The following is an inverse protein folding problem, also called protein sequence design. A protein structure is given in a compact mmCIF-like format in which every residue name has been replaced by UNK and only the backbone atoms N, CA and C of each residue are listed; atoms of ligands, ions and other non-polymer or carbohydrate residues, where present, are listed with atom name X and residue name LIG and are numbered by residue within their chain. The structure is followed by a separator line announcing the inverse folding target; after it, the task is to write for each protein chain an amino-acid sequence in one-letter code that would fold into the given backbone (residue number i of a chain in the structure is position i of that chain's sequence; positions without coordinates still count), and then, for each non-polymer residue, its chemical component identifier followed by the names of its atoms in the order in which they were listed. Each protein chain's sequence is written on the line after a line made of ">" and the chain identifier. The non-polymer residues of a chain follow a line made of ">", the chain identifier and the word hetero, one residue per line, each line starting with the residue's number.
data_IF_633566200632
#
_entry.id   IF_633566200632
#
_cell.length_a   1.000
_cell.length_b   1.000
_cell.length_c   1.000
_cell.angle_alpha   90.00
_cell.angle_beta   90.00
_cell.angle_gamma   90.00
#
_symmetry.space_group_name_H-M   'P 1'
#
loop_
_entity.id
_entity.type
_entity.pdbx_description
1 polymer ?
#
# COMPACT_ATOMS: atom_id res chain seq x y z
N UNK A 1 -16.03 -15.49 3.55
CA UNK A 1 -16.58 -15.83 2.24
C UNK A 1 -14.87 -16.21 1.85
N UNK A 2 -13.77 -15.20 1.63
CA UNK A 2 -13.04 -15.51 0.86
C UNK A 2 -12.41 -17.04 1.39
N UNK A 3 -12.01 -17.35 2.44
CA UNK A 3 -11.93 -18.50 3.20
C UNK A 3 -12.33 -20.00 2.46
N UNK A 4 -13.64 -19.54 2.49
CA UNK A 4 -14.80 -20.92 1.90
C UNK A 4 -14.62 -20.77 0.55
N UNK A 5 -14.44 -19.91 -0.30
CA UNK A 5 -13.99 -19.31 -1.81
C UNK A 5 -12.93 -20.26 -2.49
N UNK A 6 -11.45 -19.81 -1.20
CA UNK A 6 -10.59 -20.79 -1.69
C UNK A 6 -10.31 -22.32 -0.66
N UNK A 7 -11.46 -22.73 0.00
CA UNK A 7 -11.46 -24.34 0.48
C UNK A 7 -10.52 -24.36 1.37
N UNK A 8 -10.30 -23.04 2.29
CA UNK A 8 -8.82 -23.46 3.33
C UNK A 8 -9.51 -24.42 4.15
N UNK A 9 -9.60 -25.90 4.22
CA UNK A 9 -9.78 -26.19 4.84
C UNK A 9 -8.61 -26.66 5.99
N UNK A 10 -7.63 -26.06 6.11
CA UNK A 10 -6.57 -25.79 7.21
C UNK A 10 -6.84 -24.50 8.17
N UNK A 11 -7.87 -23.94 8.15
CA UNK A 11 -8.30 -22.51 8.71
C UNK A 11 -9.23 -22.94 9.60
N UNK A 12 -9.01 -23.06 11.19
CA UNK A 12 -9.37 -22.69 12.29
C UNK A 12 -9.70 -21.53 12.55
N UNK A 13 -10.86 -20.79 12.80
CA UNK A 13 -11.01 -19.83 13.67
C UNK A 13 -12.08 -19.89 14.83
N UNK A 14 -11.32 -19.37 15.86
CA UNK A 14 -12.37 -19.46 17.75
C UNK A 14 -12.60 -18.31 18.04
N UNK A 15 -14.11 -18.36 17.90
CA UNK A 15 -14.84 -17.05 18.22
C UNK A 15 -15.24 -17.21 19.49
N UNK A 16 -13.94 -16.15 20.87
CA UNK A 16 -14.86 -16.05 21.98
C UNK A 16 -16.19 -15.26 22.13
N UNK A 17 -17.00 -15.74 22.76
CA UNK A 17 -18.15 -15.55 22.62
C UNK A 17 -18.84 -14.93 23.90
N UNK A 18 -17.60 -14.45 24.64
CA UNK A 18 -18.04 -14.02 26.10
C UNK A 18 -18.68 -12.58 26.44
N UNK A 19 -20.07 -12.23 25.11
CA UNK A 19 -21.35 -11.36 25.50
C UNK A 19 -20.49 -9.85 25.59
N UNK A 20 -19.33 -9.29 26.88
CA UNK A 20 -19.06 -8.27 26.41
C UNK A 20 -17.84 -8.02 25.76
N UNK A 21 -18.32 -6.43 24.91
CA UNK A 21 -17.17 -5.90 24.49
C UNK A 21 -15.97 -4.75 25.52
N UNK A 22 -15.89 -3.80 24.73
CA UNK A 22 -15.05 -2.53 25.47
C UNK A 22 -15.73 -1.89 26.31
N UNK A 23 -17.18 -1.44 26.31
CA UNK A 23 -18.25 -0.24 26.98
C UNK A 23 -19.09 -1.51 27.65
N UNK A 24 -19.54 -2.60 27.34
CA UNK A 24 -20.89 -3.24 27.85
C UNK A 24 -20.99 -4.45 26.44
N UNK A 25 -22.42 -5.02 26.57
CA UNK A 25 -22.86 -6.29 25.60
C UNK A 25 -22.63 -5.56 24.18
N UNK A 26 -22.09 -6.49 23.41
CA UNK A 26 -21.82 -6.95 22.30
C UNK A 26 -23.42 -7.45 21.36
N UNK A 27 -23.43 -6.89 20.16
CA UNK A 27 -24.39 -6.86 19.53
C UNK A 27 -25.51 -8.14 19.63
N UNK A 28 -24.97 -8.97 19.58
CA UNK A 28 -25.43 -10.69 19.93
C UNK A 28 -25.46 -11.54 20.76
N UNK A 29 -24.52 -10.63 22.05
CA UNK A 29 -24.52 -11.18 23.19
C UNK A 29 -24.40 -12.46 23.35
N UNK A 30 -25.16 -13.36 24.02
CA UNK A 30 -24.93 -14.49 23.92
C UNK A 30 -26.02 -15.50 22.95
N UNK A 31 -26.39 -14.98 22.25
CA UNK A 31 -27.47 -15.47 21.27
C UNK A 31 -26.57 -16.04 20.37
N UNK A 32 -25.73 -17.37 20.61
CA UNK A 32 -25.06 -18.24 19.71
C UNK A 32 -25.28 -18.69 18.50
N UNK A 33 -26.68 -18.54 18.43
CA UNK A 33 -27.55 -18.94 16.99
C UNK A 33 -27.30 -18.14 16.04
N UNK A 34 -26.70 -17.14 16.28
CA UNK A 34 -26.93 -15.52 15.51
C UNK A 34 -25.59 -15.83 14.30
N UNK A 35 -24.70 -16.18 15.79
CA UNK A 35 -23.08 -16.08 15.05
C UNK A 35 -22.65 -17.31 14.38
N UNK A 36 -23.55 -18.38 14.64
CA UNK A 36 -23.31 -19.46 13.93
C UNK A 36 -23.93 -19.42 12.59
N UNK A 37 -25.27 -18.77 12.65
CA UNK A 37 -25.96 -18.54 11.00
C UNK A 37 -25.34 -17.66 10.22
N UNK A 38 -24.66 -16.73 10.64
CA UNK A 38 -23.89 -15.78 9.98
C UNK A 38 -23.01 -16.18 9.21
N UNK A 39 -21.73 -17.44 10.36
CA UNK A 39 -20.75 -18.24 9.38
C UNK A 39 -21.10 -19.26 8.40
N UNK A 40 -21.92 -19.95 8.90
CA UNK A 40 -22.80 -20.84 7.87
C UNK A 40 -23.10 -20.00 6.68
N UNK A 41 -23.52 -19.10 6.77
CA UNK A 41 -23.87 -18.29 5.06
C UNK A 41 -22.76 -18.15 4.37
N UNK A 42 -21.92 -17.84 5.30
CA UNK A 42 -20.81 -17.77 4.37
C UNK A 42 -19.90 -19.01 4.25
N UNK A 43 -20.29 -19.96 4.13
CA UNK A 43 -19.59 -21.28 3.90
C UNK A 43 -18.52 -21.54 4.79
N UNK A 44 -18.51 -21.42 5.77
CA UNK A 44 -18.15 -22.48 7.49
C UNK A 44 -18.46 -23.21 7.77
N UNK A 45 -18.11 -24.21 8.56
CA UNK A 45 -18.51 -24.82 9.23
C UNK A 45 -18.20 -24.53 10.73
N UNK A 46 -19.62 -24.79 11.36
CA UNK A 46 -19.58 -24.10 12.48
C UNK A 46 -19.82 -25.40 14.11
N UNK A 47 -19.05 -25.26 15.10
CA UNK A 47 -19.09 -25.89 16.07
C UNK A 47 -19.68 -24.79 17.25
N UNK A 48 -20.45 -24.89 18.04
CA UNK A 48 -21.16 -24.02 19.11
C UNK A 48 -20.75 -25.29 20.42
N UNK A 49 -19.94 -24.67 21.65
CA UNK A 49 -19.59 -25.22 22.36
C UNK A 49 -19.48 -24.33 23.81
N UNK A 50 -20.06 -25.32 25.19
CA UNK A 50 -19.17 -24.28 26.40
C UNK A 50 -17.49 -24.14 26.51
N UNK A 51 -17.09 -22.98 26.16
CA UNK A 51 -15.99 -22.39 25.51
C UNK A 51 -14.86 -22.61 27.40
N UNK A 52 -15.81 -23.02 28.60
CA UNK A 52 -15.03 -23.38 29.47
C UNK A 52 -14.99 -25.42 29.90
N UNK A 53 -15.76 -26.03 28.90
CA UNK A 53 -15.40 -27.43 28.53
C UNK A 53 -14.15 -27.81 27.78
N UNK A 54 -12.90 -28.21 28.52
CA UNK A 54 -11.81 -28.79 28.17
C UNK A 54 -12.20 -29.93 27.51
N UNK A 55 -13.58 -30.83 27.66
CA UNK A 55 -13.62 -31.83 26.51
C UNK A 55 -14.33 -31.38 25.09
N UNK A 56 -15.60 -30.41 25.50
CA UNK A 56 -16.00 -30.13 24.56
C UNK A 56 -14.86 -29.37 23.58
N UNK A 57 -14.34 -28.61 23.89
CA UNK A 57 -12.79 -28.33 23.21
C UNK A 57 -11.88 -29.41 22.13
N UNK A 58 -11.62 -29.60 22.85
CA UNK A 58 -10.85 -31.10 21.91
C UNK A 58 -11.65 -32.08 21.47
N UNK A 59 -12.89 -31.98 21.51
CA UNK A 59 -13.54 -33.23 20.35
C UNK A 59 -13.89 -31.70 19.57
N UNK A 60 -13.96 -30.83 19.39
CA UNK A 60 -14.32 -29.81 18.40
C UNK A 60 -13.18 -29.34 17.48
N UNK A 61 -12.01 -29.13 18.03
CA UNK A 61 -11.02 -29.34 17.47
C UNK A 61 -10.31 -30.66 16.97
N UNK A 62 -10.69 -31.31 17.21
CA UNK A 62 -10.53 -32.84 16.56
C UNK A 62 -11.50 -33.15 15.37
N UNK A 63 -12.76 -33.08 15.25
CA UNK A 63 -13.59 -32.54 14.17
C UNK A 63 -13.19 -31.51 13.36
N UNK A 64 -12.88 -30.51 13.94
CA UNK A 64 -12.13 -29.12 12.77
C UNK A 64 -11.07 -29.68 12.19
N UNK A 65 -10.40 -30.94 12.56
CA UNK A 65 -8.93 -30.71 11.85
C UNK A 65 -9.37 -32.14 10.56
N UNK A 66 -10.20 -32.26 10.85
CA UNK A 66 -10.85 -33.36 9.92
C UNK A 66 -11.99 -32.49 8.42
N UNK A 67 -12.54 -31.28 8.91
CA UNK A 67 -13.45 -30.78 7.76
C UNK A 67 -12.10 -30.41 6.77
N UNK A 68 -13.51 -30.68 5.77
CA UNK A 68 -12.82 -29.70 4.47
C UNK A 68 -13.40 -28.62 3.84
N UNK A 69 -13.81 -28.00 5.01
CA UNK A 69 -14.19 -26.34 4.95
C UNK A 69 -13.69 -25.74 5.83
N UNK A 70 -13.35 -24.60 5.80
CA UNK A 70 -12.89 -23.64 6.72
C UNK A 70 -14.09 -23.58 8.16
N UNK A 71 -13.33 -23.83 9.33
CA UNK A 71 -13.62 -24.27 10.43
C UNK A 71 -14.20 -22.71 11.43
N UNK A 72 -15.24 -22.52 12.08
CA UNK A 72 -15.21 -21.49 13.16
C UNK A 72 -15.84 -22.58 14.34
N UNK A 73 -15.22 -22.19 15.45
CA UNK A 73 -15.83 -23.08 16.88
C UNK A 73 -15.84 -21.95 17.40
N UNK A 74 -17.28 -21.52 18.25
CA UNK A 74 -18.07 -20.13 18.58
C UNK A 74 -18.05 -21.23 19.99
N UNK A 75 -17.07 -20.31 21.22
CA UNK A 75 -17.06 -20.49 22.25
C UNK A 75 -18.19 -19.62 23.57
N UNK A 76 -18.94 -20.31 23.92
CA UNK A 76 -19.33 -19.45 25.18
C UNK A 76 -18.53 -19.51 26.05
N UNK A 77 -18.76 -18.15 26.42
CA UNK A 77 -17.71 -18.09 27.44
C UNK A 77 -18.20 -16.63 28.37
N UNK A 78 -17.59 -16.29 29.46
CA UNK A 78 -17.79 -15.03 30.32
C UNK A 78 -16.77 -14.68 30.60
N UNK A 79 -16.47 -13.44 30.62
CA UNK A 79 -15.73 -12.08 30.34
C UNK A 79 -14.84 -12.60 31.86
N UNK A 80 -14.05 -12.16 32.05
CA UNK A 80 -13.46 -12.51 33.36
C UNK A 80 -13.81 -13.68 34.69
N UNK A 81 -13.92 -14.38 33.53
CA UNK A 81 -14.07 -15.84 34.29
C UNK A 81 -13.25 -16.04 35.44
N UNK A 82 -13.95 -17.20 35.84
CA UNK A 82 -13.19 -17.70 37.43
C UNK A 82 -12.84 -16.35 38.63
N UNK A 83 -13.38 -15.19 38.33
CA UNK A 83 -13.51 -14.24 39.41
C UNK A 83 -14.67 -13.89 39.71
N UNK A 84 -15.44 -13.99 40.78
CA UNK A 84 -16.50 -13.50 41.14
C UNK A 84 -16.73 -11.78 40.95
N UNK A 85 -16.04 -10.69 41.12
CA UNK A 85 -16.54 -9.66 40.95
C UNK A 85 -15.81 -9.37 39.53
N UNK A 86 -15.46 -10.10 38.59
CA UNK A 86 -15.15 -9.77 37.16
C UNK A 86 -16.01 -10.51 36.28
N UNK A 87 -16.61 -11.71 36.50
CA UNK A 87 -17.29 -12.42 35.79
C UNK A 87 -18.28 -11.72 35.30
N UNK A 88 -18.14 -11.93 34.02
CA UNK A 88 -19.96 -11.31 33.23
C UNK A 88 -19.99 -10.32 33.66
N UNK A 89 -19.02 -9.13 34.32
CA UNK A 89 -19.54 -7.90 34.39
C UNK A 89 -19.32 -6.79 33.60
N UNK A 90 -19.76 -5.72 33.15
CA UNK A 90 -19.13 -4.35 32.40
C UNK A 90 -18.10 -3.58 33.52
N UNK A 91 -17.44 -2.63 32.08
CA UNK A 91 -16.38 -2.16 33.03
C UNK A 91 -15.19 -2.22 33.40
N UNK A 92 -14.53 -3.45 33.43
CA UNK A 92 -13.39 -4.10 33.60
C UNK A 92 -12.81 -4.58 32.18
N UNK A 93 -13.31 -4.16 30.84
CA UNK A 93 -12.31 -4.66 29.58
C UNK A 93 -10.62 -3.17 29.36
N UNK A 94 -9.70 -3.83 29.79
CA UNK A 94 -8.82 -2.72 29.53
C UNK A 94 -8.29 -2.28 31.18
N UNK A 95 -8.99 -2.66 32.30
CA UNK A 95 -8.18 -2.54 33.74
C UNK A 95 -7.80 -3.86 33.93
N UNK A 96 -7.08 -3.59 34.90
CA UNK A 96 -5.71 -4.10 35.78
C UNK A 96 -6.87 -4.31 36.89
N UNK A 97 -6.52 -5.60 37.63
CA UNK A 97 -7.27 -6.03 38.92
C UNK A 97 -6.45 -5.03 40.55
N UNK A 98 -7.13 -4.40 41.13
CA UNK A 98 -6.87 -3.27 42.17
C UNK A 98 -5.90 -4.21 42.64
N UNK A 99 -4.49 -3.90 43.92
CA UNK A 99 -3.55 -4.73 44.65
C UNK A 99 -4.09 -4.61 45.83
N UNK A 100 -5.64 -3.94 45.79
CA UNK A 100 -6.53 -4.68 47.31
C UNK A 100 -7.57 -5.68 46.67
N UNK A 101 -7.27 -6.27 45.72
CA UNK A 101 -8.47 -7.11 45.52
C UNK A 101 -7.38 -8.56 44.48
N UNK A 102 -6.17 -7.89 44.45
CA UNK A 102 -5.32 -9.34 44.08
C UNK A 102 -5.63 -10.53 44.12
N UNK A 103 -5.10 -10.50 45.95
CA UNK A 103 -5.28 -12.04 46.80
C UNK A 103 -6.55 -12.39 46.75
N UNK A 104 -7.72 -11.80 46.67
CA UNK A 104 -8.94 -11.90 46.71
C UNK A 104 -9.31 -12.68 45.24
N UNK A 105 -9.08 -12.17 44.62
CA UNK A 105 -8.85 -12.23 42.91
C UNK A 105 -8.41 -13.76 42.54
N UNK A 106 -6.98 -14.51 43.64
CA UNK A 106 -6.44 -15.42 43.15
C UNK A 106 -6.68 -16.62 44.27
N UNK A 107 -7.38 -16.52 45.20
CA UNK A 107 -7.96 -17.08 46.00
C UNK A 107 -9.03 -17.72 45.05
N UNK A 108 -10.11 -17.16 43.94
CA UNK A 108 -10.84 -17.80 43.64
C UNK A 108 -10.40 -18.67 42.42
N UNK A 109 -9.07 -18.26 41.94
CA UNK A 109 -8.64 -18.76 40.82
C UNK A 109 -8.13 -20.84 41.82
N UNK A 110 -8.51 -21.78 40.84
CA UNK A 110 -8.11 -23.26 41.14
C UNK A 110 -6.68 -23.09 41.08
N UNK A 111 -5.91 -23.21 39.90
CA UNK A 111 -4.29 -22.74 39.87
C UNK A 111 -4.00 -21.54 39.80
N UNK A 112 -3.73 -20.43 40.58
CA UNK A 112 -2.96 -18.89 40.30
C UNK A 112 -1.84 -19.25 39.55
N UNK A 113 -1.04 -20.72 39.70
CA UNK A 113 0.36 -20.31 39.26
C UNK A 113 0.55 -21.02 37.58
N UNK A 114 -0.61 -21.50 37.32
CA UNK A 114 -1.01 -22.27 36.01
C UNK A 114 -0.07 -23.27 35.54
N UNK A 115 -0.09 -24.40 35.54
CA UNK A 115 0.86 -25.24 35.31
C UNK A 115 1.93 -25.73 34.56
N UNK A 116 2.74 -25.95 34.41
CA UNK A 116 4.03 -25.72 33.38
C UNK A 116 3.41 -26.50 32.10
N UNK A 117 2.95 -26.44 30.98
CA UNK A 117 2.71 -27.65 29.93
C UNK A 117 3.83 -27.84 29.04
N UNK A 118 3.99 -28.87 28.66
CA UNK A 118 5.38 -28.83 27.67
C UNK A 118 4.21 -29.44 26.53
N UNK A 119 4.72 -28.44 25.81
CA UNK A 119 3.79 -28.29 24.30
C UNK A 119 4.87 -29.02 22.91
N UNK A 120 4.69 -30.03 22.36
CA UNK A 120 5.68 -30.21 21.28
C UNK A 120 5.73 -29.42 20.64
N UNK A 121 6.41 -29.40 19.78
CA UNK A 121 6.99 -28.04 18.96
C UNK A 121 6.46 -28.84 17.44
N UNK A 122 5.59 -28.06 16.52
CA UNK A 122 5.68 -28.06 15.16
C UNK A 122 7.15 -28.51 13.97
N UNK A 123 6.97 -29.69 13.32
CA UNK A 123 8.58 -30.07 12.48
C UNK A 123 7.86 -28.45 11.49
N UNK A 124 8.52 -27.79 11.04
CA UNK A 124 8.55 -26.45 10.31
C UNK A 124 8.56 -27.17 8.96
N UNK A 125 7.39 -27.37 7.96
CA UNK A 125 7.29 -27.20 6.89
C UNK A 125 7.65 -26.21 6.44
N UNK A 126 8.67 -25.46 5.59
CA UNK A 126 8.45 -24.60 5.16
C UNK A 126 8.54 -24.74 3.32
N UNK A 127 7.16 -24.50 2.69
CA UNK A 127 7.64 -24.67 1.37
C UNK A 127 8.75 -23.28 0.43
N UNK A 128 9.17 -24.20 0.61
CA UNK A 128 10.69 -23.32 0.14
C UNK A 128 10.31 -23.30 -1.65
N UNK A 129 10.38 -21.59 -2.39
CA UNK A 129 10.24 -21.27 -3.24
C UNK A 129 10.82 -21.68 -4.20
N UNK A 130 10.61 -22.20 -5.58
CA UNK A 130 11.52 -22.74 -6.48
C UNK A 130 12.79 -21.53 -6.76
N UNK A 131 14.11 -22.23 -7.61
CA UNK A 131 14.81 -22.05 -7.71
C UNK A 131 14.90 -20.37 -8.52
N UNK A 132 15.02 -19.05 -7.90
CA UNK A 132 15.29 -18.22 -8.50
C UNK A 132 16.08 -17.86 -10.07
N UNK A 133 15.49 -17.13 -10.96
CA UNK A 133 16.02 -16.77 -12.36
C UNK A 133 16.41 -15.67 -12.17
N UNK A 134 17.06 -14.88 -13.36
CA UNK A 134 17.11 -13.37 -13.71
C UNK A 134 16.07 -13.28 -14.14
N UNK A 135 15.14 -12.43 -14.00
CA UNK A 135 13.45 -12.43 -14.69
C UNK A 135 13.72 -10.97 -16.01
N UNK A 136 14.74 -10.99 -16.25
CA UNK A 136 15.33 -9.42 -17.12
C UNK A 136 14.45 -8.92 -17.71
N UNK A 137 14.42 -7.83 -18.53
CA UNK A 137 13.89 -6.67 -18.62
C UNK A 137 13.45 -6.63 -20.13
N UNK A 138 12.25 -5.64 -20.21
CA UNK A 138 11.62 -5.95 -21.41
C UNK A 138 11.88 -4.61 -22.16
N UNK A 139 12.15 -4.90 -23.60
CA UNK A 139 12.66 -3.96 -24.82
C UNK A 139 11.99 -2.63 -25.35
N UNK A 140 11.63 -1.93 -24.16
CA UNK A 140 11.20 -0.82 -23.89
C UNK A 140 11.89 0.44 -25.47
N UNK A 141 11.31 1.23 -26.13
CA UNK A 141 12.67 2.08 -26.69
C UNK A 141 11.75 3.70 -26.37
N UNK A 142 12.69 4.24 -26.35
CA UNK A 142 13.01 6.00 -26.02
C UNK A 142 11.53 6.41 -27.38
N UNK A 143 10.58 6.59 -26.69
CA UNK A 143 9.74 7.44 -27.09
C UNK A 143 8.68 6.41 -27.18
N UNK A 144 8.85 5.29 -27.24
CA UNK A 144 7.49 4.49 -26.94
C UNK A 144 6.51 4.82 -26.17
N UNK A 145 5.24 4.19 -26.76
CA UNK A 145 3.98 5.00 -25.95
C UNK A 145 3.90 3.64 -24.70
N UNK A 146 3.76 3.80 -23.37
CA UNK A 146 3.23 3.06 -22.57
C UNK A 146 2.61 3.56 -21.62
N UNK A 147 1.25 3.16 -20.49
CA UNK A 147 1.38 3.16 -19.44
C UNK A 147 2.06 2.33 -18.56
N UNK A 148 2.57 3.21 -17.06
CA UNK A 148 3.32 2.64 -16.24
C UNK A 148 2.51 1.64 -15.54
N UNK A 149 0.97 1.25 -15.48
CA UNK A 149 0.33 0.68 -15.06
C UNK A 149 0.42 -0.76 -16.07
N UNK A 150 0.38 -0.96 -17.63
CA UNK A 150 0.51 -1.80 -17.93
C UNK A 150 2.02 -2.25 -17.63
N UNK A 151 2.86 -1.47 -17.78
CA UNK A 151 4.22 -1.92 -17.44
C UNK A 151 4.57 -2.75 -16.13
N UNK A 152 3.65 -1.87 -15.26
CA UNK A 152 3.38 -2.59 -13.73
C UNK A 152 3.00 -4.25 -14.28
N UNK A 153 2.20 -4.71 -15.29
CA UNK A 153 1.62 -5.96 -15.15
C UNK A 153 2.52 -6.53 -15.75
N UNK A 154 3.85 -6.62 -16.85
CA UNK A 154 4.23 -6.78 -17.49
C UNK A 154 5.56 -7.17 -16.83
N UNK A 155 5.93 -6.17 -15.73
CA UNK A 155 6.95 -6.54 -15.33
C UNK A 155 6.25 -7.48 -13.56
N UNK A 156 5.59 -7.23 -13.11
CA UNK A 156 5.26 -8.41 -12.50
C UNK A 156 5.17 -9.99 -13.18
N UNK A 157 4.29 -10.29 -13.80
CA UNK A 157 4.21 -11.00 -14.79
C UNK A 157 5.40 -11.89 -15.07
N UNK A 158 6.84 -10.81 -15.20
CA UNK A 158 7.96 -11.40 -15.72
C UNK A 158 8.80 -12.10 -14.39
N UNK A 159 8.85 -11.17 -13.04
CA UNK A 159 9.14 -11.18 -12.14
C UNK A 159 8.01 -12.79 -11.16
N UNK A 160 7.07 -13.19 -11.22
CA UNK A 160 6.35 -14.19 -11.44
C UNK A 160 6.96 -16.05 -11.74
N UNK A 161 6.76 -15.76 -13.46
CA UNK A 161 7.63 -16.66 -14.01
C UNK A 161 9.07 -16.77 -13.58
N UNK A 162 9.96 -16.03 -12.55
CA UNK A 162 11.45 -15.97 -12.20
C UNK A 162 11.61 -16.31 -10.73
N UNK A 163 10.64 -16.03 -10.17
CA UNK A 163 10.43 -16.29 -8.58
C UNK A 163 9.60 -16.98 -8.10
N UNK A 164 9.21 -17.77 -7.80
CA UNK A 164 8.10 -18.79 -7.29
C UNK A 164 7.49 -18.16 -5.87
N UNK A 165 8.03 -17.49 -5.47
CA UNK A 165 7.50 -16.73 -4.16
C UNK A 165 6.66 -15.60 -4.29
N UNK A 166 6.87 -15.12 -5.51
CA UNK A 166 5.92 -13.79 -6.14
C UNK A 166 4.36 -14.20 -6.00
N UNK A 167 3.80 -13.20 -5.62
CA UNK A 167 2.47 -13.65 -5.74
C UNK A 167 1.97 -12.15 -5.65
N UNK A 168 0.72 -12.04 -6.81
CA UNK A 168 -0.11 -11.20 -7.75
C UNK A 168 -1.10 -11.37 -6.61
N UNK A 169 -1.86 -10.39 -6.02
CA UNK A 169 -2.93 -10.25 -5.14
C UNK A 169 -3.72 -9.41 -5.58
N UNK A 170 -4.99 -9.24 -6.14
CA UNK A 170 -5.77 -7.94 -6.62
C UNK A 170 -7.29 -8.06 -6.18
N UNK A 171 -7.66 -6.77 -6.26
CA UNK A 171 -9.23 -6.53 -5.55
C UNK A 171 -10.29 -6.14 -6.53
N UNK A 172 -10.53 -7.40 -7.32
CA UNK A 172 -11.63 -6.98 -8.71
C UNK A 172 -10.89 -5.88 -9.83
N UNK A 173 -10.00 -5.58 -9.74
CA UNK A 173 -9.40 -4.43 -10.81
C UNK A 173 -8.56 -5.24 -11.92
N UNK A 174 -7.77 -6.25 -11.66
CA UNK A 174 -6.96 -6.77 -11.99
C UNK A 174 -6.51 -6.22 -14.26
N UNK A 175 -7.95 -6.41 -14.57
CA UNK A 175 -7.93 -5.84 -16.01
C UNK A 175 -7.12 -4.88 -16.24
N UNK A 176 -7.24 -3.82 -14.58
CA UNK A 176 -7.35 -2.38 -14.61
C UNK A 176 -5.71 -1.75 -14.21
N UNK A 177 -5.78 -2.51 -13.10
CA UNK A 177 -4.64 -2.89 -12.55
C UNK A 177 -3.03 -3.63 -13.74
N UNK A 178 -3.99 -4.15 -14.32
CA UNK A 178 -3.04 -5.18 -14.98
C UNK A 178 -2.41 -6.42 -14.62
N UNK A 179 -2.40 -6.42 -13.52
CA UNK A 179 -2.04 -7.55 -12.15
C UNK A 179 -2.64 -9.14 -13.15
N UNK A 180 -3.68 -8.80 -14.15
CA UNK A 180 -4.10 -10.37 -14.70
C UNK A 180 -2.80 -10.99 -15.57
N UNK A 181 -2.08 -10.00 -15.87
CA UNK A 181 -0.90 -10.49 -16.49
C UNK A 181 -0.22 -11.71 -16.14
N UNK A 182 -0.25 -11.79 -14.87
CA UNK A 182 0.12 -12.92 -13.96
C UNK A 182 -0.49 -13.93 -14.11
N UNK A 183 -2.00 -13.68 -14.35
CA UNK A 183 -2.64 -14.87 -14.18
C UNK A 183 -2.71 -15.71 -15.43
N UNK A 184 -2.65 -14.79 -16.34
CA UNK A 184 -2.24 -15.42 -17.60
C UNK A 184 -1.05 -16.42 -18.19
N UNK A 185 -0.22 -15.93 -17.69
CA UNK A 185 1.08 -16.53 -17.42
C UNK A 185 1.59 -17.52 -16.22
N UNK A 186 0.93 -17.44 -15.04
CA UNK A 186 1.41 -18.37 -13.88
C UNK A 186 0.21 -18.18 -12.86
N UNK A 187 -1.17 -18.82 -13.71
CA UNK A 187 -2.29 -18.91 -12.76
C UNK A 187 -2.17 -18.86 -10.92
N UNK A 188 -1.52 -20.16 -10.97
CA UNK A 188 -1.28 -20.60 -9.25
C UNK A 188 -0.04 -19.25 -8.37
N UNK A 189 0.53 -18.11 -9.16
CA UNK A 189 0.77 -17.19 -8.46
C UNK A 189 -0.01 -15.76 -8.45
N UNK A 190 -1.10 -15.62 -9.00
CA UNK A 190 -2.68 -15.04 -9.04
C UNK A 190 -3.64 -15.11 -7.38
N UNK A 191 -4.10 -14.57 -6.89
CA UNK A 191 -4.67 -14.32 -6.02
C UNK A 191 -5.99 -13.49 -5.76
N UNK A 192 -7.13 -13.67 -6.30
CA UNK A 192 -8.12 -12.80 -6.58
C UNK A 192 -9.06 -12.39 -5.40
N UNK A 193 -9.08 -11.74 -4.35
CA UNK A 193 -9.64 -10.91 -3.75
C UNK A 193 -10.88 -10.50 -3.24
N UNK A 194 -11.23 -10.12 -4.71
CA UNK A 194 -12.84 -9.40 -5.24
C UNK A 194 -12.53 -8.13 -4.48
N UNK A 195 -14.11 -7.25 -4.72
CA UNK A 195 -13.94 -5.97 -3.60
C UNK A 195 -14.03 -6.18 -2.30
N UNK A 196 -13.03 -6.20 -1.79
CA UNK A 196 -12.34 -6.87 -0.06
C UNK A 196 -10.83 -6.14 -0.09
N UNK A 197 -10.61 -4.96 -0.30
CA UNK A 197 -9.24 -3.90 -0.04
C UNK A 197 -9.29 -4.42 1.39
N UNK A 198 -9.34 -4.30 1.84
CA UNK A 198 -9.13 -4.66 3.22
C UNK A 198 -8.91 -6.09 4.00
N UNK A 199 -9.65 -7.28 2.94
CA UNK A 199 -8.95 -8.04 3.47
C UNK A 199 -7.91 -8.53 2.18
N UNK A 200 -8.04 -8.24 1.14
CA UNK A 200 -6.39 -8.72 0.30
C UNK A 200 -5.35 -7.86 1.22
N UNK A 201 -5.10 -6.37 1.26
CA UNK A 201 -3.82 -6.30 2.54
C UNK A 201 -3.76 -7.01 3.72
N UNK A 202 -4.75 -7.52 4.38
CA UNK A 202 -4.72 -8.63 5.40
C UNK A 202 -4.22 -10.19 4.47
N UNK A 203 -4.96 -10.13 3.27
CA UNK A 203 -3.85 -11.63 3.17
C UNK A 203 -2.82 -11.27 2.46
N UNK A 204 -2.33 -10.55 1.74
CA UNK A 204 -1.04 -10.11 1.48
C UNK A 204 0.37 -10.38 3.04
N UNK A 205 -0.12 -9.41 3.98
CA UNK A 205 0.28 -9.81 4.87
C UNK A 205 0.15 -11.04 5.48
N UNK A 206 -0.27 -12.20 5.81
CA UNK A 206 -0.10 -12.97 6.03
C UNK A 206 0.74 -14.22 5.30
N UNK A 207 0.62 -13.45 3.65
CA UNK A 207 1.05 -14.28 2.83
C UNK A 207 2.49 -14.07 2.80
N UNK A 208 3.30 -12.35 3.11
CA UNK A 208 4.09 -12.28 4.01
C UNK A 208 5.13 -12.61 4.85
N UNK A 209 4.03 -12.87 5.70
CA UNK A 209 4.59 -14.20 6.73
C UNK A 209 4.84 -15.23 7.09
N UNK A 210 4.41 -15.90 5.56
CA UNK A 210 4.67 -17.02 5.30
C UNK A 210 5.81 -17.41 4.38
N UNK A 211 6.74 -16.16 4.34
CA UNK A 211 7.91 -16.00 3.24
C UNK A 211 7.52 -16.03 1.77
N UNK A 212 6.45 -15.40 1.25
CA UNK A 212 6.20 -15.00 0.12
C UNK A 212 6.22 -13.46 0.04
N UNK A 213 6.36 -13.39 -1.35
CA UNK A 213 6.69 -11.86 -1.99
C UNK A 213 5.27 -11.19 -2.52
N UNK A 214 4.29 -10.56 -1.97
CA UNK A 214 3.03 -10.54 -2.41
C UNK A 214 3.09 -8.79 -2.91
N UNK A 215 2.31 -9.12 -3.87
CA UNK A 215 2.08 -7.65 -4.53
C UNK A 215 0.58 -7.43 -4.54
N UNK A 216 0.36 -6.54 -3.68
CA UNK A 216 -1.57 -6.34 -3.75
C UNK A 216 -1.72 -5.10 -4.43
N UNK A 217 -2.86 -5.15 -5.18
CA UNK A 217 -2.76 -3.60 -6.66
C UNK A 217 -4.57 -3.74 -6.52
N UNK A 218 -4.79 -2.12 -6.25
CA UNK A 218 -6.31 -1.80 -6.57
C UNK A 218 -6.01 -0.34 -6.90
N UNK A 219 -7.18 0.45 -7.17
CA UNK A 219 -7.03 1.94 -7.67
C UNK A 219 -6.79 2.70 -6.46
N UNK A 220 -5.45 3.73 -6.84
CA UNK A 220 -4.72 4.50 -5.76
C UNK A 220 -5.83 4.77 -4.32
N UNK A 221 -6.65 5.35 -4.84
CA UNK A 221 -8.21 5.76 -4.20
C UNK A 221 -8.67 4.91 -3.26
N UNK A 222 -8.79 4.00 -4.19
CA UNK A 222 -9.17 2.33 -3.22
C UNK A 222 -8.81 2.24 -1.90
N UNK A 223 -7.26 2.61 -1.55
CA UNK A 223 -6.45 2.04 -0.56
C UNK A 223 -6.71 2.90 0.75
N UNK A 224 -7.26 3.78 0.16
CA UNK A 224 -7.56 4.68 1.64
C UNK A 224 -8.63 3.27 2.07
N UNK A 225 -9.46 2.67 1.82
CA UNK A 225 -10.24 1.63 2.61
C UNK A 225 -9.52 0.59 2.84
N UNK A 226 -8.51 0.48 3.12
CA UNK A 226 -7.63 -0.37 3.69
C UNK A 226 -6.28 -0.07 4.30
N UNK A 227 -6.52 1.85 4.26
CA UNK A 227 -5.06 2.34 5.19
C UNK A 227 -4.85 1.30 6.62
N UNK A 228 -5.94 1.59 7.34
CA UNK A 228 -5.66 0.72 8.59
C UNK A 228 -5.02 -0.96 8.84
N UNK A 229 -5.40 -1.65 7.67
CA UNK A 229 -4.28 -2.71 7.37
C UNK A 229 -2.85 -2.41 7.00
N UNK A 230 -3.13 -1.67 6.00
CA UNK A 230 -1.52 -1.06 5.73
C UNK A 230 -0.63 -0.16 6.82
N UNK A 231 -1.39 0.68 7.49
CA UNK A 231 -0.84 0.79 8.75
C UNK A 231 -0.16 0.02 9.80
N UNK A 232 -1.15 -1.40 9.88
CA UNK A 232 -0.93 -2.49 10.77
C UNK A 232 0.51 -3.25 9.97
N UNK A 233 0.19 -3.37 9.03
CA UNK A 233 1.38 -4.01 8.08
C UNK A 233 2.83 -2.99 8.23
N UNK A 234 2.36 -1.62 8.02
CA UNK A 234 3.78 -0.61 8.44
C UNK A 234 4.39 -0.90 9.86
N UNK A 235 3.62 -0.82 10.83
CA UNK A 235 4.11 -1.55 12.00
C UNK A 235 4.94 -3.01 12.88
N UNK A 236 4.34 -3.87 11.70
CA UNK A 236 4.11 -5.70 12.16
C UNK A 236 5.94 -5.87 10.94
N UNK A 237 5.48 -4.96 10.18
CA UNK A 237 7.40 -5.20 9.61
C UNK A 237 7.41 -6.61 8.44
N UNK A 238 6.30 -7.37 8.13
CA UNK A 238 6.25 -7.99 6.93
C UNK A 238 6.57 -7.41 5.40
N UNK A 239 7.04 -7.92 4.53
CA UNK A 239 7.53 -7.53 3.29
C UNK A 239 6.67 -7.25 2.08
N UNK A 240 5.03 -6.26 2.34
CA UNK A 240 4.34 -5.94 0.99
C UNK A 240 4.87 -4.93 0.14
N UNK A 241 4.30 -5.38 -1.36
CA UNK A 241 4.28 -4.20 -2.09
C UNK A 241 2.99 -3.89 -2.51
N UNK A 242 2.72 -2.93 -2.36
CA UNK A 242 1.32 -1.83 -2.68
C UNK A 242 1.55 -1.44 -4.44
N UNK A 243 0.81 -1.59 -5.08
CA UNK A 243 0.67 -0.93 -6.54
C UNK A 243 -0.68 -0.68 -6.65
N UNK A 244 -1.03 1.04 -6.46
CA UNK A 244 -2.37 1.60 -6.74
C UNK A 244 -1.86 2.53 -7.96
N UNK A 245 -2.84 2.33 -8.87
CA UNK A 245 -2.95 2.25 -10.34
C UNK A 245 -4.02 3.88 -10.62
N UNK A 246 -4.75 3.89 -11.56
CA UNK A 246 -5.44 5.55 -11.57
C UNK A 246 -5.23 6.43 -10.68
N UNK A 247 -3.71 6.89 -10.39
CA UNK A 247 -3.82 7.76 -9.22
C UNK A 247 -3.80 9.39 -10.46
N UNK A 248 -4.50 10.38 -9.67
CA UNK A 248 -4.64 11.91 -10.10
C UNK A 248 -5.78 11.56 -10.99
N UNK A 249 -6.14 13.27 -11.70
CA UNK A 249 -6.94 13.50 -12.30
C UNK A 249 -6.52 13.40 -13.48
N UNK A 250 -5.05 12.85 -13.94
CA UNK A 250 -5.46 12.49 -15.58
C UNK A 250 -5.95 11.03 -15.53
N UNK A 251 -6.62 10.36 -15.00
CA UNK A 251 -7.86 9.19 -15.06
C UNK A 251 -8.41 9.93 -15.98
N UNK A 252 -9.14 10.86 -15.76
CA UNK A 252 -10.10 11.32 -17.22
C UNK A 252 -11.65 11.58 -16.04
N UNK A 253 -12.51 10.83 -16.87
CA UNK A 253 -13.63 10.61 -17.81
C UNK A 253 -14.23 10.09 -15.92
N UNK A 254 -14.22 8.98 -15.45
CA UNK A 254 -14.59 8.57 -14.01
C UNK A 254 -14.92 9.57 -13.12
N UNK A 255 -14.25 10.85 -13.22
CA UNK A 255 -14.35 11.38 -11.77
C UNK A 255 -13.60 11.22 -10.52
N UNK A 256 -13.89 11.67 -9.30
CA UNK A 256 -13.73 12.10 -8.54
C UNK A 256 -13.18 11.07 -7.02
N UNK A 257 -14.52 10.03 -7.63
CA UNK A 257 -14.30 8.59 -6.53
C UNK A 257 -13.30 7.63 -7.41
N UNK A 258 -12.57 7.69 -8.32
CA UNK A 258 -11.34 6.74 -8.58
C UNK A 258 -10.24 7.74 -8.70
N UNK A 259 -10.38 8.86 -8.97
CA UNK A 259 -9.18 9.72 -8.54
C UNK A 259 -8.28 9.11 -6.87
N UNK A 260 -7.35 9.19 -7.07
CA UNK A 260 -6.24 8.58 -5.65
C UNK A 260 -5.17 10.33 -5.96
N UNK A 261 -5.48 11.10 -4.89
CA UNK A 261 -4.97 12.24 -4.72
C UNK A 261 -4.97 12.35 -3.45
N UNK A 262 -4.43 11.22 -2.44
CA UNK A 262 -4.31 11.50 -1.17
C UNK A 262 -3.17 10.31 -1.02
N UNK A 263 -2.69 9.41 -2.04
CA UNK A 263 -2.11 8.35 -1.50
C UNK A 263 -0.69 8.58 -1.37
N UNK A 264 0.09 9.59 -1.68
CA UNK A 264 1.36 9.73 -1.60
C UNK A 264 1.50 10.19 -0.23
N UNK A 265 0.34 11.00 0.32
CA UNK A 265 0.48 11.58 1.56
C UNK A 265 0.26 10.29 2.74
N UNK A 266 -0.62 9.07 2.13
CA UNK A 266 -1.34 8.34 3.24
C UNK A 266 0.36 7.13 3.86
N UNK A 267 1.48 6.84 2.10
CA UNK A 267 1.78 5.83 2.04
C UNK A 267 2.98 6.77 3.03
N UNK A 268 3.12 8.15 2.52
CA UNK A 268 4.77 8.91 3.27
C UNK A 268 4.19 9.02 4.69
N UNK A 269 3.21 8.98 5.08
CA UNK A 269 3.09 9.16 6.79
C UNK A 269 3.23 7.85 7.90
N UNK A 270 3.47 6.46 6.77
CA UNK A 270 3.58 5.48 7.62
C UNK A 270 5.25 5.10 7.71
N UNK A 271 5.57 4.61 9.09
CA UNK A 271 7.08 4.22 9.66
C UNK A 271 8.00 3.38 8.35
N UNK A 272 8.96 3.57 7.96
CA UNK A 272 9.98 2.85 7.20
C UNK A 272 9.22 2.09 5.73
N UNK A 273 8.67 3.18 4.63
CA UNK A 273 7.85 2.64 3.86
C UNK A 273 8.56 3.11 2.71
N UNK A 274 8.43 2.78 1.33
CA UNK A 274 8.92 3.08 0.31
C UNK A 274 8.15 3.72 -0.28
N UNK A 275 8.04 4.81 -1.50
CA UNK A 275 7.06 5.27 -1.96
C UNK A 275 7.80 5.96 -3.25
N UNK A 276 7.33 4.94 -4.50
CA UNK A 276 7.66 5.17 -5.95
C UNK A 276 6.74 5.58 -6.87
N UNK A 277 7.13 6.29 -7.53
CA UNK A 277 6.27 7.04 -8.75
C UNK A 277 7.06 6.66 -10.07
N UNK A 278 6.72 5.67 -10.24
CA UNK A 278 7.30 5.64 -11.89
C UNK A 278 6.81 6.71 -13.25
N UNK A 279 7.52 7.27 -14.08
CA UNK A 279 7.46 8.23 -14.84
C UNK A 279 6.94 7.62 -16.22
N UNK A 280 7.51 6.29 -16.78
CA UNK A 280 7.95 5.67 -17.79
C UNK A 280 7.45 4.21 -17.62
N UNK A 281 7.19 3.11 -18.39
CA UNK A 281 7.57 2.05 -18.49
C UNK A 281 8.93 1.26 -18.68
N UNK A 282 9.81 2.22 -18.47
CA UNK A 282 10.67 1.24 -17.96
C UNK A 282 11.26 1.80 -16.68
N UNK A 283 11.06 2.79 -15.64
CA UNK A 283 11.19 2.97 -14.66
C UNK A 283 10.06 2.26 -13.68
N UNK A 284 8.81 2.10 -14.32
CA UNK A 284 7.94 0.91 -13.65
C UNK A 284 7.92 -0.17 -13.69
N UNK A 285 9.25 -0.46 -14.51
CA UNK A 285 9.41 -2.09 -14.77
C UNK A 285 10.79 -2.55 -13.82
N UNK A 286 11.86 -1.04 -13.42
CA UNK A 286 12.60 -1.58 -12.41
C UNK A 286 12.56 -0.71 -11.44
N UNK A 287 11.25 -0.23 -11.18
CA UNK A 287 10.75 0.04 -9.80
C UNK A 287 9.98 -1.60 -9.04
N UNK A 288 9.45 -1.95 -9.51
CA UNK A 288 8.62 -3.35 -9.38
C UNK A 288 10.03 -4.44 -9.34
N UNK A 289 10.66 -4.38 -9.82
CA UNK A 289 11.49 -5.55 -9.64
C UNK A 289 12.49 -4.85 -8.34
N UNK A 290 12.90 -3.31 -7.66
CA UNK A 290 13.40 -3.30 -6.73
C UNK A 290 12.48 -3.39 -5.71
N UNK A 291 11.43 -2.79 -5.74
CA UNK A 291 10.46 -3.05 -4.67
C UNK A 291 10.41 -4.57 -4.08
N UNK A 292 10.47 -5.85 -5.02
CA UNK A 292 10.73 -6.86 -4.74
C UNK A 292 11.49 -7.40 -3.71
N UNK A 293 12.69 -6.73 -3.63
CA UNK A 293 13.36 -6.95 -2.74
C UNK A 293 13.85 -5.82 -1.86
N UNK A 294 13.02 -5.17 -1.30
CA UNK A 294 13.03 -3.89 -0.33
C UNK A 294 11.90 -4.68 1.07
N UNK A 295 12.62 -4.14 2.08
CA UNK A 295 11.94 -4.34 3.45
C UNK A 295 10.78 -3.84 3.68
N UNK A 296 9.70 -4.20 4.27
CA UNK A 296 8.52 -3.56 4.83
C UNK A 296 7.39 -2.83 3.66
N UNK A 297 6.77 -1.94 3.71
CA UNK A 297 5.55 -1.61 3.08
C UNK A 297 6.10 -0.93 2.18
N UNK A 298 6.02 -1.32 0.84
CA UNK A 298 6.80 -0.21 -0.68
C UNK A 298 5.02 -0.06 -1.18
N UNK A 299 5.00 0.89 -1.66
CA UNK A 299 4.04 1.66 -2.53
C UNK A 299 4.65 2.23 -3.77
N UNK A 300 4.00 1.80 -5.03
CA UNK A 300 4.42 2.24 -6.46
C UNK A 300 2.60 2.80 -6.74
N UNK A 301 3.18 3.77 -7.39
CA UNK A 301 1.96 4.85 -7.89
C UNK A 301 2.31 4.16 -8.99
N UNK A 302 0.66 4.33 -9.90
CA UNK A 302 1.10 4.15 -11.47
C UNK A 302 0.05 4.85 -12.21
N UNK A 303 0.26 5.19 -13.10
CA UNK A 303 -1.11 5.92 -14.03
C UNK A 303 -1.66 5.54 -15.06
N UNK A 304 -2.81 6.09 -15.44
CA UNK A 304 -3.94 5.72 -16.64
C UNK A 304 -3.31 5.73 -18.18
N UNK A 305 -2.85 6.78 -18.28
CA UNK A 305 -2.20 7.66 -19.82
C UNK A 305 -1.14 6.53 -19.94
N UNK A 306 -0.77 6.68 -21.33
CA UNK A 306 0.08 6.11 -22.02
C UNK A 306 1.55 7.24 -22.10
N UNK A 307 2.36 7.11 -21.47
CA UNK A 307 3.71 7.88 -21.56
C UNK A 307 4.66 7.68 -22.71
N UNK A 308 5.45 8.67 -22.96
CA UNK A 308 6.52 8.10 -23.92
C UNK A 308 7.53 7.39 -22.93
N UNK A 309 8.46 6.76 -23.82
CA UNK A 309 9.58 6.14 -22.52
C UNK A 309 10.91 6.83 -22.82
N UNK A 310 11.06 7.54 -21.54
CA UNK A 310 12.24 8.19 -21.37
C UNK A 310 13.48 7.41 -21.09
N UNK A 311 13.55 6.55 -20.63
CA UNK A 311 14.52 6.16 -20.34
C UNK A 311 15.16 5.04 -21.04
N UNK A 312 16.48 4.55 -21.22
CA UNK A 312 16.74 3.37 -21.71
C UNK A 312 16.72 2.26 -20.70
N UNK A 313 16.86 0.55 -21.19
CA UNK A 313 16.79 -0.37 -20.28
C UNK A 313 17.90 -0.44 -19.29
N UNK A 314 18.61 0.44 -19.52
CA UNK A 314 20.26 0.20 -18.85
C UNK A 314 20.13 1.13 -17.73
N UNK A 315 19.26 1.93 -17.58
CA UNK A 315 18.93 2.98 -16.58
C UNK A 315 18.96 2.32 -15.59
N UNK A 316 19.21 2.72 -14.22
CA UNK A 316 19.11 1.98 -12.57
C UNK A 316 18.45 3.14 -11.65
N UNK A 317 17.75 2.77 -11.22
CA UNK A 317 16.61 3.19 -10.23
C UNK A 317 17.38 2.37 -8.77
N UNK A 318 17.61 3.70 -7.69
CA UNK A 318 18.29 3.37 -6.50
C UNK A 318 17.43 4.10 -5.24
N UNK A 319 16.96 3.40 -4.24
CA UNK A 319 16.09 3.81 -3.00
C UNK A 319 16.69 5.40 -2.56
N UNK A 320 16.27 6.85 -2.17
CA UNK A 320 16.49 8.10 -2.26
C UNK A 320 16.70 8.77 -3.60
N UNK A 321 17.01 8.42 -5.00
CA UNK A 321 17.28 9.20 -5.89
C UNK A 321 16.30 9.72 -6.32
N UNK A 322 17.37 10.95 -7.03
CA UNK A 322 16.22 11.02 -8.68
C UNK A 322 16.95 11.62 -9.81
N UNK A 323 16.31 11.50 -11.10
CA UNK A 323 16.67 11.38 -12.59
C UNK A 323 16.90 12.64 -12.93
N UNK A 324 17.54 13.25 -13.30
CA UNK A 324 17.97 14.51 -14.35
C UNK A 324 17.64 14.24 -15.87
N UNK A 325 16.43 14.98 -16.29
CA UNK A 325 16.20 14.44 -17.81
C UNK A 325 16.66 15.73 -18.45
N UNK A 326 16.86 16.97 -18.45
CA UNK A 326 17.08 17.95 -19.13
C UNK A 326 18.27 18.71 -17.84
N UNK A 327 19.69 19.22 -18.29
CA UNK A 327 20.03 20.08 -17.69
C UNK A 327 21.26 21.07 -18.45
N UNK A 328 21.35 22.24 -18.11
CA UNK A 328 22.59 23.13 -18.78
C UNK A 328 23.54 23.46 -17.65
N UNK A 329 24.63 23.73 -17.88
CA UNK A 329 25.23 25.20 -17.21
C UNK A 329 24.42 26.47 -16.77
N UNK A 330 23.62 26.78 -17.84
CA UNK A 330 23.27 27.88 -17.92
C UNK A 330 21.52 27.82 -17.12
N UNK A 331 20.99 26.75 -16.37
CA UNK A 331 19.91 26.75 -15.49
C UNK A 331 19.57 27.62 -14.87
N UNK A 332 18.17 28.59 -14.74
CA UNK A 332 18.05 29.51 -13.63
C UNK A 332 17.03 28.76 -12.96
N UNK A 333 16.61 27.54 -12.74
CA UNK A 333 15.47 26.66 -12.18
C UNK A 333 15.42 25.46 -12.67
N UNK A 334 14.70 24.81 -11.33
CA UNK A 334 14.79 23.09 -11.30
C UNK A 334 13.01 23.11 -11.83
N UNK A 335 12.88 22.39 -12.67
CA UNK A 335 11.41 22.05 -13.02
C UNK A 335 11.38 20.63 -12.50
N UNK A 336 10.64 20.05 -11.69
CA UNK A 336 10.30 19.03 -10.59
C UNK A 336 8.83 18.42 -10.84
N UNK A 337 8.58 16.99 -11.59
CA UNK A 337 7.45 16.20 -11.48
C UNK A 337 8.03 14.84 -11.55
N UNK A 338 7.03 13.98 -11.56
CA UNK A 338 7.06 12.41 -11.48
C UNK A 338 5.21 11.77 -12.38
N UNK A 339 5.64 10.79 -12.66
CA UNK A 339 4.65 10.46 -13.68
C UNK A 339 3.73 10.85 -14.63
N UNK A 340 2.73 11.47 -14.81
CA UNK A 340 1.81 12.33 -15.82
C UNK A 340 2.90 14.07 -15.84
N UNK A 341 3.17 14.14 -14.46
CA UNK A 341 3.77 15.91 -14.21
C UNK A 341 4.87 15.87 -14.63
N UNK A 342 5.90 14.45 -14.80
CA UNK A 342 7.24 14.84 -15.20
C UNK A 342 7.12 15.23 -17.20
N UNK A 343 6.07 14.34 -17.64
CA UNK A 343 6.11 14.88 -19.18
C UNK A 343 5.09 16.26 -19.18
N UNK A 344 4.54 16.59 -18.50
CA UNK A 344 3.81 18.13 -18.41
C UNK A 344 5.48 19.19 -18.34
N UNK A 345 6.24 19.02 -17.02
CA UNK A 345 7.35 19.46 -16.89
C UNK A 345 8.64 19.87 -18.26
N UNK A 346 8.35 18.37 -19.02
CA UNK A 346 9.46 18.49 -20.10
C UNK A 346 8.28 19.07 -21.49
N UNK A 347 7.54 19.04 -21.67
CA UNK A 347 6.38 19.93 -22.60
C UNK A 347 7.23 21.97 -22.21
N UNK A 348 7.20 22.03 -20.68
CA UNK A 348 7.26 23.77 -20.10
C UNK A 348 8.91 23.61 -20.26
N UNK A 349 9.68 22.93 -20.49
CA UNK A 349 11.35 23.28 -20.63
C UNK A 349 11.29 23.49 -22.67
N UNK A 350 10.57 22.80 -23.30
CA UNK A 350 10.64 23.04 -24.76
C UNK A 350 10.12 24.21 -25.11
N UNK A 351 8.96 24.90 -23.86
CA UNK A 351 8.60 26.37 -23.93
C UNK A 351 9.70 27.16 -23.68
N UNK A 352 10.02 27.08 -22.46
CA UNK A 352 10.81 28.09 -21.52
C UNK A 352 11.83 28.11 -22.43
N UNK A 353 12.75 27.22 -23.26
CA UNK A 353 13.92 27.17 -24.22
C UNK A 353 13.93 27.73 -25.47
N UNK A 354 12.34 27.86 -26.12
CA UNK A 354 12.11 28.90 -27.28
C UNK A 354 11.88 30.24 -27.15
N UNK A 355 12.16 30.38 -25.41
CA UNK A 355 12.06 31.74 -25.36
C UNK A 355 13.36 32.12 -24.33
N UNK A 356 14.61 31.26 -24.43
CA UNK A 356 16.33 31.26 -24.37
C UNK A 356 16.09 31.79 -22.17
N UNK A 357 15.48 30.87 -21.92
CA UNK A 357 15.15 30.55 -20.66
C UNK A 357 15.83 29.07 -20.43
N UNK A 358 16.80 28.52 -19.61
CA UNK A 358 17.47 27.92 -19.55
C UNK A 358 16.81 27.35 -18.28
N UNK A 359 16.55 26.11 -17.97
CA UNK A 359 16.00 25.17 -16.53
C UNK A 359 16.49 23.92 -16.84
N UNK A 360 16.46 23.37 -15.54
CA UNK A 360 16.46 21.46 -15.63
C UNK A 360 15.38 21.09 -15.41
N UNK A 361 15.17 20.03 -15.67
CA UNK A 361 14.11 18.69 -15.35
C UNK A 361 14.64 18.01 -14.41
N UNK A 362 13.64 17.73 -13.73
CA UNK A 362 13.78 16.23 -12.32
C UNK A 362 13.05 15.40 -12.15
N UNK A 363 13.30 14.28 -12.44
CA UNK A 363 12.00 13.38 -12.07
C UNK A 363 12.28 12.47 -11.09
N UNK A 364 11.27 12.95 -9.81
CA UNK A 364 11.54 12.44 -8.54
C UNK A 364 11.02 11.03 -8.14
N UNK A 365 11.43 10.20 -8.74
CA UNK A 365 10.52 8.67 -9.07
C UNK A 365 10.78 8.25 -7.76
N UNK A 366 11.57 8.63 -6.81
CA UNK A 366 12.04 7.99 -5.12
C UNK A 366 11.51 8.89 -4.23
N UNK A 367 9.80 9.24 -3.64
CA UNK A 367 9.05 10.28 -3.19
C UNK A 367 9.54 10.06 -1.35
N UNK A 368 10.12 8.63 -1.16
CA UNK A 368 10.35 7.68 0.11
C UNK A 368 10.98 6.75 -0.47
N UNK A 369 12.55 7.20 0.49
CA UNK A 369 13.08 7.80 0.82
C UNK A 369 13.75 8.57 0.50
N UNK A 370 13.99 9.95 0.08
CA UNK A 370 14.23 11.01 -0.40
C UNK A 370 15.58 11.38 0.17
N UNK A 371 17.05 11.84 -0.38
CA UNK A 371 17.75 12.57 -0.26
C UNK A 371 17.85 13.59 -0.52
N UNK A 372 17.19 14.56 0.10
CA UNK A 372 17.18 16.24 0.47
C UNK A 372 18.75 16.81 0.47
N UNK A 373 19.39 16.14 0.74
CA UNK A 373 21.02 16.88 1.01
C UNK A 373 21.60 17.24 -0.56
N UNK A 374 21.25 16.15 -1.38
CA UNK A 374 22.24 15.76 -2.87
C UNK A 374 20.52 16.71 -3.67
N UNK A 375 19.51 16.52 -3.47
CA UNK A 375 18.48 17.39 -4.14
C UNK A 375 18.56 18.88 -3.81
N UNK A 376 19.30 19.28 -2.74
CA UNK A 376 19.87 20.56 -2.23
C UNK A 376 20.76 21.35 -3.30
N UNK A 377 21.83 20.64 -3.02
CA UNK A 377 22.82 20.74 -3.25
C UNK A 377 23.13 21.21 -5.39
N UNK A 378 22.27 20.10 -5.60
CA UNK A 378 21.50 20.22 -7.13
C UNK A 378 20.62 21.34 -7.33
N UNK A 379 19.54 21.65 -6.31
CA UNK A 379 18.95 23.02 -6.71
C UNK A 379 19.66 24.36 -7.04
N UNK A 380 20.56 24.11 -5.76
CA UNK A 380 21.62 25.76 -5.57
C UNK A 380 22.14 25.39 -6.78
N UNK A 381 22.97 24.62 -7.31
CA UNK A 381 23.71 25.02 -8.56
C UNK A 381 23.24 25.23 -9.69
N UNK A 382 21.92 24.74 -9.60
CA UNK A 382 20.84 25.29 -11.23
C UNK A 382 19.47 26.53 -10.63
N UNK A 383 20.07 27.51 -10.40
CA UNK A 383 19.76 28.89 -10.01
C UNK A 383 18.69 28.94 -8.73
N UNK A 384 18.60 27.91 -8.08
CA UNK A 384 18.16 28.07 -6.52
C UNK A 384 16.72 28.18 -6.21
N UNK A 385 16.13 27.81 -7.28
CA UNK A 385 14.37 27.98 -7.52
C UNK A 385 13.69 26.75 -8.02
N UNK A 386 13.15 25.88 -7.31
CA UNK A 386 12.29 24.76 -7.60
C UNK A 386 11.02 25.02 -8.13
N UNK A 387 10.62 24.64 -9.16
CA UNK A 387 8.95 24.55 -9.66
C UNK A 387 8.68 23.13 -9.68
N UNK A 388 7.58 22.83 -8.50
CA UNK A 388 7.53 21.30 -8.35
C UNK A 388 5.50 21.03 -8.83
N UNK A 389 5.84 20.60 -10.07
CA UNK A 389 3.92 20.39 -10.23
C UNK A 389 3.65 18.52 -9.79
N UNK A 390 2.39 18.49 -9.18
CA UNK A 390 1.79 16.68 -9.03
C UNK A 390 0.65 17.04 -9.03
N UNK A 391 -0.03 15.66 -9.62
CA UNK A 391 -1.12 15.15 -9.68
C UNK A 391 -1.80 14.54 -8.33
N UNK A 392 -1.74 15.04 -7.33
CA UNK A 392 -2.14 14.90 -6.42
C UNK A 392 -2.64 15.99 -5.11
N UNK A 393 -3.08 16.12 -3.98
CA UNK A 393 -3.54 17.16 -3.11
C UNK A 393 -1.92 17.74 -2.72
N UNK A 394 -1.86 19.19 -2.34
CA UNK A 394 -0.35 19.47 -1.52
C UNK A 394 -0.33 19.04 -0.30
N UNK A 395 -1.26 18.38 0.69
CA UNK A 395 -0.86 17.77 1.98
C UNK A 395 -0.39 16.46 2.02
N UNK A 396 0.54 16.66 2.13
CA UNK A 396 1.72 15.37 2.23
C UNK A 396 2.06 14.84 1.24
N UNK A 397 1.98 15.40 -0.03
CA UNK A 397 2.38 15.25 -1.43
C UNK A 397 3.91 15.46 -1.95
N UNK A 398 4.44 15.56 -2.65
CA UNK A 398 5.89 16.10 -3.31
C UNK A 398 6.42 17.49 -2.85
N UNK A 399 5.46 18.32 -2.92
CA UNK A 399 5.54 19.34 -2.65
C UNK A 399 6.09 20.06 -1.39
N UNK A 400 5.38 18.99 -0.02
CA UNK A 400 5.31 19.27 1.05
C UNK A 400 6.59 18.53 1.49
N UNK A 401 7.31 16.95 0.46
CA UNK A 401 8.46 16.39 0.72
C UNK A 401 9.53 17.35 0.29
N UNK A 402 9.88 18.33 -0.85
CA UNK A 402 10.60 18.97 -1.08
C UNK A 402 10.57 20.17 -0.44
N UNK A 403 9.90 20.61 0.39
CA UNK A 403 9.52 21.72 1.35
C UNK A 403 10.17 21.84 2.26
N UNK A 404 9.86 20.64 2.93
CA UNK A 404 10.86 20.11 4.20
C UNK A 404 12.23 19.62 3.76
N UNK A 405 12.58 19.02 2.89
CA UNK A 405 14.23 18.42 2.66
C UNK A 405 14.59 20.14 2.27
N UNK A 406 13.97 21.14 1.82
CA UNK A 406 14.85 22.51 1.57
C UNK A 406 14.18 23.82 2.93
N UNK A 407 13.95 23.30 3.76
CA UNK A 407 13.59 24.65 4.52
C UNK A 407 15.22 25.31 5.14
N UNK A 408 15.04 26.30 5.00
CA UNK A 408 15.96 27.14 5.71
C UNK A 408 17.32 26.97 4.92
N UNK A 409 17.25 26.06 3.44
CA UNK A 409 18.36 26.03 2.85
C UNK A 409 19.04 27.37 1.74
N UNK A 410 17.63 28.44 1.62
CA UNK A 410 17.46 29.25 0.53
C UNK A 410 17.54 28.67 -0.65
N UNK A 411 17.24 27.96 -1.16
CA UNK A 411 16.35 27.27 -2.13
C UNK A 411 14.68 28.03 -2.20
N UNK A 412 14.09 28.42 -3.25
CA UNK A 412 12.70 28.59 -3.48
C UNK A 412 11.95 27.88 -4.04
N UNK A 413 10.54 27.46 -3.22
CA UNK A 413 10.27 26.49 -4.20
C UNK A 413 8.71 26.98 -4.11
N UNK A 414 7.76 26.81 -5.56
CA UNK A 414 7.04 27.29 -6.06
C UNK A 414 5.92 25.80 -6.55
N UNK A 415 4.67 25.22 -5.88
CA UNK A 415 4.33 23.71 -5.64
C UNK A 415 2.88 24.60 -6.56
N UNK A 416 2.59 23.52 -7.66
CA UNK A 416 1.61 23.33 -8.34
C UNK A 416 1.09 22.05 -8.34
N UNK A 417 -0.35 21.86 -7.40
CA UNK A 417 -1.10 20.71 -6.84
C UNK A 417 -2.22 20.86 -7.17
N UNK A 418 -2.97 19.38 -7.52
CA UNK A 418 -4.30 19.69 -7.10
C UNK A 418 -4.97 20.52 -6.45
N UNK A 419 -5.80 20.89 -6.50
CA UNK A 419 -6.59 22.40 -5.40
C UNK A 419 -8.09 22.14 -5.26
N UNK A 420 -8.41 22.05 -5.96
CA UNK A 420 -9.76 21.75 -6.37
C UNK A 420 -10.97 20.29 -6.33
N UNK A 421 -11.99 20.65 -6.00
CA UNK A 421 -12.75 19.29 -6.07
C UNK A 421 -12.73 18.80 -7.72
N UNK A 422 -12.24 17.56 -7.77
CA UNK A 422 -12.41 16.85 -8.71
C UNK A 422 -13.31 16.57 -10.05
N UNK A 423 -13.08 16.56 -11.11
CA UNK A 423 -14.38 16.06 -11.67
C UNK A 423 -14.21 15.54 -13.09
N UNK A 424 -15.15 14.79 -13.49
CA UNK A 424 -15.21 14.34 -14.86
C UNK A 424 -14.88 15.19 -15.70
N UNK A 425 -13.79 14.70 -16.86
CA UNK A 425 -13.58 15.48 -17.97
C UNK A 425 -12.37 15.07 -18.86
N UNK A 426 -11.98 14.96 -19.88
CA UNK A 426 -10.83 14.59 -20.39
C UNK A 426 -9.27 14.58 -19.67
N UNK A 427 -8.46 13.59 -19.69
CA UNK A 427 -7.24 13.98 -18.80
C UNK A 427 -6.39 15.19 -19.27
N UNK A 428 -6.29 15.83 -20.25
CA UNK A 428 -5.50 17.15 -20.65
C UNK A 428 -6.36 17.74 -19.72
N UNK A 429 -7.47 17.98 -20.07
CA UNK A 429 -8.60 19.50 -19.44
C UNK A 429 -8.37 19.43 -18.19
N UNK A 430 -8.46 18.12 -17.47
CA UNK A 430 -8.54 18.27 -15.85
C UNK A 430 -6.71 18.94 -15.55
N UNK A 431 -6.11 18.08 -16.18
CA UNK A 431 -4.62 18.54 -15.73
C UNK A 431 -4.46 20.36 -15.82
N UNK A 432 -4.97 20.57 -17.12
CA UNK A 432 -4.80 22.13 -17.33
C UNK A 432 -5.96 23.04 -16.39
N UNK A 433 -6.79 22.49 -15.68
CA UNK A 433 -7.66 22.78 -14.99
C UNK A 433 -7.40 22.74 -13.76
N UNK A 434 -6.52 21.82 -13.33
CA UNK A 434 -5.69 22.00 -11.96
C UNK A 434 -4.66 22.70 -11.87
N UNK A 435 -4.39 23.06 -12.71
CA UNK A 435 -2.96 24.00 -12.92
C UNK A 435 -1.52 23.45 -13.05
N UNK A 436 -1.72 22.23 -13.21
CA UNK A 436 -0.12 21.40 -13.22
C UNK A 436 0.21 21.11 -14.54
N UNK A 437 -0.45 21.16 -15.60
CA UNK A 437 0.18 21.25 -17.08
C UNK A 437 1.05 21.84 -17.59
N UNK A 438 2.00 21.64 -18.66
CA UNK A 438 3.39 22.35 -19.24
C UNK A 438 2.81 24.06 -19.38
N UNK A 439 2.08 24.48 -19.85
CA UNK A 439 1.69 25.94 -19.64
C UNK A 439 1.97 26.41 -18.35
N UNK A 440 1.22 25.98 -17.32
CA UNK A 440 1.07 26.63 -16.20
C UNK A 440 2.31 26.30 -15.24
N UNK A 441 2.82 25.59 -15.41
CA UNK A 441 4.52 25.38 -15.19
C UNK A 441 5.38 26.33 -15.58
N UNK A 442 5.30 26.31 -17.27
CA UNK A 442 6.06 27.69 -17.84
C UNK A 442 5.77 28.92 -17.06
N UNK A 443 4.24 29.22 -16.87
CA UNK A 443 3.98 30.10 -16.50
C UNK A 443 4.43 30.36 -15.09
N UNK A 444 4.65 29.77 -14.19
CA UNK A 444 5.26 29.11 -12.65
C UNK A 444 6.55 29.87 -12.66
N UNK A 445 7.30 28.99 -13.75
CA UNK A 445 8.67 29.52 -13.78
C UNK A 445 9.25 30.35 -13.98
N UNK A 446 8.27 31.26 -15.28
CA UNK A 446 8.79 32.86 -15.35
C UNK A 446 8.38 33.91 -14.22
N UNK A 447 7.00 33.19 -13.55
CA UNK A 447 6.98 34.28 -12.32
C UNK A 447 8.24 33.99 -11.62
N UNK A 448 8.63 33.07 -10.72
CA UNK A 448 9.50 33.12 -9.99
C UNK A 448 10.63 33.29 -10.17
N UNK A 449 11.18 33.31 -11.61
CA UNK A 449 12.69 34.03 -12.38
C UNK A 449 12.01 35.57 -12.46
N UNK A 450 11.14 36.45 -12.23
CA UNK A 450 11.11 37.91 -12.38
C UNK A 450 10.91 37.78 -11.00
N UNK A 451 10.48 37.55 -10.27
CA UNK A 451 10.61 38.27 -8.73
C UNK A 451 11.57 38.14 -7.91
N UNK A 452 12.62 37.69 -8.06
CA UNK A 452 14.14 37.68 -7.74
C UNK A 452 14.73 38.70 -8.48
N UNK A 453 14.11 39.44 -9.72
CA UNK A 453 15.41 41.04 -10.01
C UNK A 453 14.62 42.02 -9.20
N UNK A 454 13.66 42.39 -8.51
CA UNK A 454 13.40 43.39 -7.53
C UNK A 454 13.83 42.67 -5.88
#
# INVERSE_FOLDING_TARGET
>A
QLAAHYELNNLIAVLDANRLGQRGETMPGHHLEQYKNRFQAFGWNTYVIDGHNLGEILDAFSKARNSKQPVVIICKTFKGKGVSFLENKDGWHGKPVPKDQLENALKEIPDAAMPAVEIEKPKAQFIRAAEKKDAGFSSYKIGDLAATREAYGKALAQLALADGSVLAVDAEVSNSTFAEDVRKVKPEQFVECFVAEQNMIGMALGLASRGFVPFASTFAAFLSRAHDQIRMGALSSPPITVCGSHAGVSIGEDGGSQMGLEDIGMFRALPNSSVFYPSDAVSAEKLVHLAATLPGVKYIRTTRAKTPVLYDGKEQFKPGEFKVIRESSKDKAVLCGSGITLHEAVKAYDELKKEGIDVSVVDLFCIKPFNGKKFMDFAKKHGGKVIVAEDHYPEGGIGEMLSSALVNSGVEVQSLAVRKLPKSAKPEQLVAYEGIDGSSISLAAKKILRESRD
#
